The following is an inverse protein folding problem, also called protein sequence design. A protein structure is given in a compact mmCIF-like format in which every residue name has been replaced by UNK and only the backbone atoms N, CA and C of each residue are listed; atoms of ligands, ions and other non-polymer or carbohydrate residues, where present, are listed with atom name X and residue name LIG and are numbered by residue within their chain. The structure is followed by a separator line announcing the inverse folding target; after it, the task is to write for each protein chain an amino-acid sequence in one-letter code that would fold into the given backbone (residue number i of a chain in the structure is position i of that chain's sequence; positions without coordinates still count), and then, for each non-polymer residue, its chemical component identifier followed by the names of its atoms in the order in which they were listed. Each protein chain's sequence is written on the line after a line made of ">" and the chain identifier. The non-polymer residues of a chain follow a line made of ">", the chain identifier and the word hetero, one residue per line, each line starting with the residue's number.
data_IF_505714811116
#
_entry.id   IF_505714811116
#
_cell.length_a   1.000
_cell.length_b   1.000
_cell.length_c   1.000
_cell.angle_alpha   90.00
_cell.angle_beta   90.00
_cell.angle_gamma   90.00
#
_symmetry.space_group_name_H-M   'P 1'
#
loop_
_entity.id
_entity.type
_entity.pdbx_description
1 polymer ?
#
# COMPACT_ATOMS: atom_id res chain seq x y z
N UNK A 1 -7.90 63.47 -14.45
CA UNK A 1 -8.31 64.44 -13.98
C UNK A 1 -7.87 64.04 -12.64
N UNK A 2 -7.01 63.74 -11.66
CA UNK A 2 -6.22 64.35 -10.72
C UNK A 2 -7.03 64.06 -9.84
N UNK A 3 -6.66 63.61 -8.75
CA UNK A 3 -5.35 64.17 -7.42
C UNK A 3 -6.65 64.85 -6.79
N UNK A 4 -6.99 64.07 -5.11
CA UNK A 4 -5.52 63.74 -4.29
C UNK A 4 -5.44 64.74 -3.46
N UNK A 5 -5.18 64.81 -1.79
CA UNK A 5 -4.63 65.94 -1.07
C UNK A 5 -5.76 66.08 -0.06
N UNK A 6 -5.74 65.85 1.40
CA UNK A 6 -4.33 65.29 1.87
C UNK A 6 -4.80 64.76 3.39
N UNK A 7 -4.03 63.39 4.22
CA UNK A 7 -3.90 63.40 5.53
C UNK A 7 -2.38 64.39 6.11
N UNK A 8 -1.86 63.72 7.25
CA UNK A 8 -1.89 62.93 8.11
C UNK A 8 -1.10 62.98 9.01
N UNK A 9 -1.24 62.19 10.17
CA UNK A 9 -0.33 61.36 10.86
C UNK A 9 0.28 60.62 11.29
N UNK A 10 1.05 59.53 10.90
CA UNK A 10 1.02 58.13 11.68
C UNK A 10 2.30 58.42 12.57
N UNK A 11 2.66 57.62 13.80
CA UNK A 11 3.98 57.37 13.94
C UNK A 11 3.54 55.71 14.62
N UNK A 12 4.78 55.46 14.54
CA UNK A 12 4.98 54.22 14.61
C UNK A 12 6.43 53.43 15.38
N UNK A 13 6.05 52.48 16.36
CA UNK A 13 7.47 51.64 16.89
C UNK A 13 7.85 52.41 18.58
N UNK A 14 8.28 51.52 19.29
CA UNK A 14 9.30 50.90 19.69
C UNK A 14 9.07 50.06 20.81
N UNK A 15 9.83 48.72 20.77
CA UNK A 15 10.08 48.00 21.58
C UNK A 15 10.91 48.28 22.74
N UNK A 16 10.33 48.31 23.98
CA UNK A 16 12.00 48.35 25.15
C UNK A 16 11.54 46.66 26.22
N UNK A 17 12.01 45.63 26.20
CA UNK A 17 11.71 45.06 27.47
C UNK A 17 13.11 45.65 28.49
N UNK A 18 12.53 45.30 30.02
CA UNK A 18 13.17 44.51 30.72
C UNK A 18 12.78 45.23 32.45
N UNK A 19 12.58 44.02 33.11
CA UNK A 19 12.79 44.50 34.92
C UNK A 19 11.59 44.30 35.99
N UNK A 20 11.54 43.52 36.43
CA UNK A 20 11.24 43.18 37.53
C UNK A 20 9.59 43.60 38.25
N UNK A 21 8.98 43.37 38.94
CA UNK A 21 8.91 43.14 40.65
C UNK A 21 7.71 42.51 41.27
N UNK A 22 7.82 41.85 41.56
CA UNK A 22 7.07 40.71 42.71
C UNK A 22 5.61 41.17 42.57
N UNK A 23 5.34 40.24 43.04
CA UNK A 23 3.83 39.59 44.13
C UNK A 23 2.45 40.07 43.57
N UNK A 24 1.43 39.11 43.37
CA UNK A 24 0.85 38.29 44.49
C UNK A 24 0.00 37.15 43.44
N UNK A 25 0.22 35.91 43.40
CA UNK A 25 -0.10 35.14 44.40
C UNK A 25 -1.43 34.41 43.17
N UNK A 26 -1.15 32.96 43.07
CA UNK A 26 -2.16 32.22 42.17
C UNK A 26 -1.40 31.01 42.37
N UNK A 27 -1.79 29.76 43.41
CA UNK A 27 -1.21 28.55 43.34
C UNK A 27 0.01 28.23 43.06
N UNK A 28 0.73 27.63 44.27
CA UNK A 28 1.55 26.80 44.77
C UNK A 28 2.35 25.37 43.35
N UNK A 29 3.14 25.94 42.82
CA UNK A 29 4.17 24.84 42.55
C UNK A 29 5.39 24.70 43.52
N UNK A 30 5.83 23.68 43.59
CA UNK A 30 7.47 22.95 44.11
C UNK A 30 7.64 23.58 45.68
N UNK A 31 7.10 22.50 46.63
CA UNK A 31 8.66 21.85 47.21
C UNK A 31 8.29 20.10 47.38
N UNK A 32 8.88 19.62 46.62
CA UNK A 32 9.32 17.90 47.06
C UNK A 32 9.73 17.92 48.42
N UNK A 33 9.17 16.80 49.04
CA UNK A 33 10.05 15.88 49.17
C UNK A 33 9.02 14.28 49.61
N UNK A 34 9.14 13.31 49.28
CA UNK A 34 9.50 12.09 49.24
C UNK A 34 8.46 11.21 50.16
N UNK A 35 7.39 10.17 49.17
CA UNK A 35 6.94 8.87 49.29
C UNK A 35 6.53 8.78 50.60
N UNK A 36 4.99 8.10 50.40
CA UNK A 36 4.70 6.71 50.83
C UNK A 36 3.20 6.41 50.74
N UNK A 37 2.61 5.15 50.42
CA UNK A 37 1.80 4.36 49.86
C UNK A 37 1.01 4.52 48.77
N UNK A 38 1.25 3.18 48.64
CA UNK A 38 0.19 2.22 47.98
C UNK A 38 -0.47 1.77 47.01
N UNK A 39 -0.48 1.00 46.03
CA UNK A 39 -1.41 0.35 45.23
C UNK A 39 -0.95 -1.32 44.85
N UNK A 40 -1.75 -1.79 45.12
CA UNK A 40 -1.52 -3.48 45.21
C UNK A 40 -0.71 -4.40 44.16
N UNK A 41 0.71 -5.08 44.81
CA UNK A 41 1.31 -6.08 43.20
C UNK A 41 0.49 -7.39 43.95
N UNK A 42 -0.05 -7.96 42.33
CA UNK A 42 -0.33 -9.72 42.42
C UNK A 42 0.86 -10.22 43.11
N UNK A 43 0.74 -10.91 43.47
CA UNK A 43 1.69 -11.54 44.17
C UNK A 43 2.05 -12.93 43.17
N UNK A 44 2.94 -13.09 42.43
CA UNK A 44 2.94 -14.50 41.07
C UNK A 44 4.28 -14.90 42.35
N UNK A 45 4.19 -16.04 43.00
CA UNK A 45 5.53 -16.67 43.33
C UNK A 45 6.38 -17.40 42.87
N UNK A 46 7.79 -17.31 42.36
CA UNK A 46 8.37 -18.38 41.63
C UNK A 46 9.42 -18.31 42.50
N UNK A 47 8.96 -19.91 42.27
CA UNK A 47 10.24 -21.12 43.68
C UNK A 47 11.29 -21.21 42.82
N UNK A 48 12.58 -20.10 43.06
CA UNK A 48 13.90 -21.18 43.14
C UNK A 48 14.83 -20.30 43.84
N UNK A 49 15.43 -20.39 45.05
CA UNK A 49 16.71 -20.22 45.60
C UNK A 49 17.86 -20.67 44.52
N UNK A 50 18.44 -19.41 43.97
CA UNK A 50 19.80 -19.19 44.29
C UNK A 50 20.61 -18.49 42.69
N UNK A 51 21.47 -17.71 43.65
CA UNK A 51 22.37 -16.65 43.13
C UNK A 51 21.76 -15.55 42.51
N UNK A 52 22.33 -14.16 43.24
CA UNK A 52 22.28 -13.31 42.47
C UNK A 52 22.94 -13.14 41.36
N UNK A 53 22.27 -12.91 39.73
CA UNK A 53 23.55 -13.02 39.10
C UNK A 53 22.87 -11.60 38.46
N UNK A 54 22.82 -10.33 37.96
CA UNK A 54 22.73 -9.41 37.03
C UNK A 54 21.94 -9.80 35.69
N UNK A 55 20.89 -10.66 35.17
CA UNK A 55 21.04 -11.45 34.14
C UNK A 55 20.01 -10.65 33.20
N UNK A 56 20.90 -10.10 32.11
CA UNK A 56 21.12 -9.53 30.93
C UNK A 56 19.54 -10.02 30.45
N UNK A 57 19.28 -9.43 30.04
CA UNK A 57 17.36 -9.99 28.80
C UNK A 57 18.61 -10.20 27.92
N UNK A 58 18.57 -11.46 27.54
CA UNK A 58 19.23 -11.93 26.25
C UNK A 58 18.44 -11.92 24.63
N UNK A 59 18.49 -10.53 24.20
CA UNK A 59 18.03 -9.78 22.98
C UNK A 59 17.83 -11.14 22.03
N UNK A 60 18.91 -12.28 22.08
CA UNK A 60 19.23 -13.19 20.86
C UNK A 60 18.66 -14.60 21.71
N UNK A 61 18.31 -14.81 22.68
CA UNK A 61 17.55 -15.90 23.20
C UNK A 61 16.13 -15.39 22.82
N UNK A 62 15.21 -13.90 23.16
CA UNK A 62 14.44 -13.59 22.74
C UNK A 62 13.91 -13.85 21.20
N UNK A 63 15.20 -13.30 20.35
CA UNK A 63 15.12 -13.02 18.92
C UNK A 63 14.67 -15.00 18.29
N UNK A 64 15.46 -15.70 19.25
CA UNK A 64 16.08 -17.08 18.84
C UNK A 64 14.25 -17.89 19.21
N UNK A 65 13.44 -17.43 20.23
CA UNK A 65 12.49 -17.72 20.91
C UNK A 65 11.25 -17.54 19.97
N UNK A 66 11.01 -16.02 19.55
CA UNK A 66 10.24 -15.36 18.62
C UNK A 66 10.52 -15.87 17.22
N UNK A 67 11.75 -16.13 16.65
CA UNK A 67 12.46 -16.70 15.36
C UNK A 67 11.54 -18.63 15.58
N UNK A 68 11.56 -19.49 16.56
CA UNK A 68 11.16 -20.79 16.18
C UNK A 68 9.43 -19.98 16.68
N UNK A 69 8.90 -19.58 17.29
CA UNK A 69 6.98 -19.40 17.36
C UNK A 69 6.77 -18.73 15.92
N UNK A 70 7.44 -17.91 15.18
CA UNK A 70 7.36 -17.72 13.49
C UNK A 70 7.76 -18.66 12.55
N UNK A 71 8.51 -19.55 12.94
CA UNK A 71 8.91 -20.78 12.02
C UNK A 71 7.39 -21.59 12.37
N UNK A 72 6.56 -21.66 13.47
CA UNK A 72 5.51 -22.62 13.70
C UNK A 72 4.34 -21.68 12.89
N UNK A 73 4.57 -20.83 12.37
CA UNK A 73 3.08 -19.90 11.81
C UNK A 73 3.40 -19.52 10.45
N UNK A 74 4.49 -20.07 9.82
CA UNK A 74 5.25 -19.68 8.52
C UNK A 74 4.75 -20.78 7.50
N UNK A 75 3.12 -20.31 7.09
CA UNK A 75 2.43 -21.49 5.97
C UNK A 75 3.76 -21.14 5.05
N UNK A 76 4.32 -22.70 4.94
CA UNK A 76 5.20 -23.09 3.86
C UNK A 76 4.31 -22.61 2.33
N UNK A 77 3.95 -21.67 2.25
CA UNK A 77 3.47 -21.62 0.62
C UNK A 77 4.59 -21.85 -0.48
N UNK A 78 4.90 -22.63 -0.73
CA UNK A 78 5.99 -23.20 -1.81
C UNK A 78 4.98 -23.49 -3.20
N UNK A 79 5.11 -22.30 -4.47
CA UNK A 79 4.75 -22.01 -5.52
C UNK A 79 4.25 -23.84 -5.60
N UNK A 80 3.08 -24.38 -5.95
CA UNK A 80 2.88 -25.49 -6.24
C UNK A 80 3.48 -25.49 -7.73
N UNK A 81 4.38 -26.76 -7.68
CA UNK A 81 4.63 -27.76 -8.71
C UNK A 81 3.76 -28.55 -9.28
N UNK A 82 3.13 -27.89 -10.43
CA UNK A 82 2.11 -28.96 -11.18
C UNK A 82 2.28 -30.36 -11.23
N UNK A 83 1.52 -31.15 -10.91
CA UNK A 83 1.93 -32.41 -11.07
C UNK A 83 0.17 -33.07 -11.40
N UNK A 84 0.21 -33.09 -12.09
CA UNK A 84 -1.34 -33.63 -12.73
C UNK A 84 -1.62 -35.12 -12.82
N UNK A 85 -2.28 -35.17 -12.16
CA UNK A 85 -2.66 -36.63 -12.07
C UNK A 85 -4.27 -36.80 -13.33
N UNK A 86 -3.85 -37.63 -13.55
CA UNK A 86 -5.19 -38.43 -14.35
C UNK A 86 -6.24 -38.28 -13.96
N UNK A 87 -7.24 -37.35 -13.67
CA UNK A 87 -9.09 -37.47 -13.39
C UNK A 87 -9.12 -38.82 -14.19
N UNK A 88 -10.04 -39.62 -13.14
CA UNK A 88 -11.02 -40.64 -13.75
C UNK A 88 -11.89 -39.90 -14.52
N UNK A 89 -12.88 -40.77 -15.72
CA UNK A 89 -13.84 -40.29 -16.34
C UNK A 89 -15.26 -39.85 -15.44
N UNK A 90 -15.60 -38.62 -15.82
CA UNK A 90 -16.76 -38.35 -14.43
C UNK A 90 -17.97 -39.59 -15.40
N UNK A 91 -18.95 -39.97 -14.71
CA UNK A 91 -20.13 -40.74 -14.32
C UNK A 91 -21.03 -39.85 -15.45
N UNK A 92 -21.63 -40.45 -16.26
CA UNK A 92 -22.87 -39.52 -16.88
C UNK A 92 -24.17 -39.19 -16.29
N UNK A 93 -24.24 -37.72 -16.22
CA UNK A 93 -25.17 -36.62 -15.66
C UNK A 93 -25.93 -37.19 -16.01
N UNK A 94 -27.30 -37.55 -14.87
CA UNK A 94 -28.67 -37.90 -15.29
C UNK A 94 -29.28 -36.46 -15.77
N UNK A 95 -30.74 -36.82 -16.45
CA UNK A 95 -31.45 -36.04 -17.06
C UNK A 95 -31.06 -34.42 -16.46
N UNK A 96 -31.10 -33.23 -16.98
CA UNK A 96 -31.49 -32.01 -15.98
C UNK A 96 -33.03 -32.44 -15.68
N UNK A 97 -33.48 -31.81 -14.31
CA UNK A 97 -35.04 -31.72 -14.20
C UNK A 97 -35.72 -30.46 -14.76
N UNK A 98 -36.77 -30.48 -15.15
CA UNK A 98 -37.77 -29.27 -15.87
C UNK A 98 -37.64 -28.27 -14.93
N UNK A 99 -36.82 -27.23 -15.19
CA UNK A 99 -37.54 -25.79 -14.88
C UNK A 99 -38.91 -25.64 -14.38
N UNK A 100 -38.80 -24.93 -13.24
CA UNK A 100 -39.83 -23.99 -12.56
C UNK A 100 -40.18 -22.74 -13.65
N UNK A 101 -41.46 -22.34 -13.67
CA UNK A 101 -41.87 -21.08 -14.53
C UNK A 101 -41.03 -19.96 -13.73
N UNK A 102 -40.67 -18.85 -14.42
CA UNK A 102 -40.11 -17.78 -14.08
C UNK A 102 -40.90 -17.33 -13.63
N UNK A 103 -40.56 -16.52 -12.34
CA UNK A 103 -41.55 -15.59 -11.53
C UNK A 103 -41.75 -13.95 -12.71
N UNK A 104 -42.23 -13.58 -11.98
CA UNK A 104 -43.09 -12.52 -12.66
C UNK A 104 -41.81 -11.57 -12.24
N UNK A 105 -41.57 -10.30 -13.38
CA UNK A 105 -40.21 -9.52 -13.18
C UNK A 105 -41.45 -8.49 -12.42
N UNK A 106 -40.21 -8.15 -10.96
CA UNK A 106 -40.56 -7.31 -10.28
C UNK A 106 -40.70 -5.61 -11.40
N UNK A 107 -41.29 -4.93 -10.78
CA UNK A 107 -41.51 -3.43 -11.44
C UNK A 107 -40.35 -2.57 -11.31
N UNK A 108 -39.90 -1.91 -12.19
CA UNK A 108 -38.42 -1.29 -12.64
C UNK A 108 -38.85 -0.24 -11.61
N UNK A 109 -37.97 0.15 -10.82
CA UNK A 109 -37.67 1.60 -9.91
C UNK A 109 -38.06 2.91 -10.59
N UNK A 110 -38.97 3.68 -10.27
CA UNK A 110 -38.35 5.03 -11.00
C UNK A 110 -37.21 5.33 -11.30
N UNK A 111 -37.07 6.31 -12.42
CA UNK A 111 -36.16 6.75 -13.28
C UNK A 111 -35.54 7.60 -12.49
N UNK A 112 -34.11 7.71 -11.74
CA UNK A 112 -33.77 8.63 -11.47
C UNK A 112 -33.75 9.62 -11.87
N UNK A 113 -33.35 11.51 -11.24
CA UNK A 113 -33.74 12.44 -12.00
C UNK A 113 -32.27 12.68 -13.06
N UNK A 114 -32.76 13.08 -14.34
CA UNK A 114 -31.98 13.65 -15.00
C UNK A 114 -31.28 14.37 -14.97
N UNK A 115 -29.64 14.22 -14.71
CA UNK A 115 -28.70 15.09 -14.14
C UNK A 115 -28.61 16.42 -15.81
N UNK A 116 -28.10 17.61 -15.27
CA UNK A 116 -27.63 18.76 -16.04
C UNK A 116 -26.69 18.00 -17.51
N UNK A 117 -27.16 18.79 -18.75
CA UNK A 117 -26.89 18.83 -19.63
C UNK A 117 -25.11 18.77 -19.28
N UNK A 118 -24.54 18.18 -20.05
CA UNK A 118 -23.00 18.37 -19.59
C UNK A 118 -22.95 19.45 -21.05
N UNK A 119 -21.47 20.36 -20.96
CA UNK A 119 -21.41 21.28 -21.49
C UNK A 119 -20.45 20.71 -22.44
N UNK A 120 -19.83 19.75 -22.62
CA UNK A 120 -18.51 19.22 -23.15
C UNK A 120 -18.42 18.15 -23.90
N UNK A 121 -19.83 17.84 -25.12
CA UNK A 121 -20.09 17.63 -26.12
C UNK A 121 -19.24 16.47 -26.69
N UNK A 122 -19.15 14.99 -26.44
CA UNK A 122 -18.90 13.88 -27.42
C UNK A 122 -19.05 12.90 -26.28
N UNK A 123 -20.26 11.78 -26.52
CA UNK A 123 -20.27 10.44 -25.79
C UNK A 123 -19.53 10.87 -24.06
N UNK A 124 -20.58 11.40 -23.04
CA UNK A 124 -19.92 11.20 -22.46
C UNK A 124 -19.97 9.67 -21.70
N UNK A 125 -18.76 9.93 -20.75
CA UNK A 125 -18.31 8.29 -20.05
C UNK A 125 -19.64 7.92 -19.40
N UNK A 126 -20.01 6.30 -19.97
CA UNK A 126 -21.38 6.11 -18.84
C UNK A 126 -21.51 6.07 -17.09
N UNK A 127 -22.25 6.39 -16.66
CA UNK A 127 -22.41 6.74 -15.41
C UNK A 127 -22.22 5.33 -14.79
N UNK A 128 -21.62 5.12 -13.56
CA UNK A 128 -21.48 4.09 -13.01
C UNK A 128 -21.42 4.10 -11.52
N UNK A 129 -21.80 2.95 -10.85
CA UNK A 129 -21.87 3.04 -9.31
C UNK A 129 -20.43 2.37 -8.63
N UNK A 130 -20.10 3.34 -7.46
CA UNK A 130 -19.47 2.96 -6.68
C UNK A 130 -18.98 3.25 -5.83
N UNK A 131 -18.60 2.39 -4.91
CA UNK A 131 -18.48 2.06 -3.16
C UNK A 131 -17.64 3.56 -2.60
N UNK A 132 -18.51 4.30 -2.10
CA UNK A 132 -17.24 5.05 -1.53
C UNK A 132 -16.73 4.96 0.10
N UNK A 133 -15.85 4.45 0.63
CA UNK A 133 -15.12 4.26 1.57
C UNK A 133 -15.09 5.81 2.66
N UNK A 134 -16.03 6.03 3.50
CA UNK A 134 -16.22 7.05 4.60
C UNK A 134 -15.22 6.93 6.10
N UNK A 135 -14.84 5.49 5.76
CA UNK A 135 -13.44 5.46 7.27
C UNK A 135 -12.46 5.55 6.89
N UNK A 136 -11.94 5.66 5.68
CA UNK A 136 -10.48 6.12 5.35
C UNK A 136 -10.41 7.81 5.57
N UNK A 137 -9.37 8.36 5.28
CA UNK A 137 -8.90 9.52 4.79
C UNK A 137 -9.64 10.64 5.70
N UNK A 138 -9.59 10.34 7.14
CA UNK A 138 -10.76 11.72 8.03
C UNK A 138 -12.25 11.71 7.61
N UNK A 139 -12.98 10.76 6.93
CA UNK A 139 -14.05 10.97 6.48
C UNK A 139 -14.32 11.72 5.39
N UNK A 140 -13.40 11.18 4.21
CA UNK A 140 -13.56 12.14 3.10
C UNK A 140 -13.87 10.96 2.02
N UNK A 141 -14.71 11.17 1.42
CA UNK A 141 -15.30 9.85 0.47
C UNK A 141 -14.34 8.95 -0.61
N UNK A 142 -13.59 7.90 0.24
CA UNK A 142 -12.68 7.43 -0.85
C UNK A 142 -13.24 6.50 -2.08
N UNK A 143 -13.12 6.59 -3.07
CA UNK A 143 -13.79 5.49 -3.96
C UNK A 143 -12.51 4.74 -3.91
N UNK A 144 -13.10 3.33 -3.69
CA UNK A 144 -12.25 2.24 -3.93
C UNK A 144 -12.55 1.11 -5.35
N UNK A 145 -11.63 0.87 -6.08
CA UNK A 145 -11.96 0.05 -7.08
C UNK A 145 -11.01 -1.53 -7.29
N UNK A 146 -11.51 -2.25 -6.94
CA UNK A 146 -11.05 -3.44 -6.66
C UNK A 146 -10.79 -4.12 -8.49
N UNK A 147 -9.86 -5.10 -8.20
CA UNK A 147 -9.18 -5.98 -9.52
C UNK A 147 -8.95 -6.99 -9.25
N UNK A 148 -8.61 -7.98 -10.19
CA UNK A 148 -8.51 -9.45 -10.45
C UNK A 148 -7.72 -10.20 -9.67
N UNK A 149 -6.35 -9.18 -9.06
CA UNK A 149 -5.09 -9.45 -8.71
C UNK A 149 -4.97 -9.11 -7.55
N UNK A 150 -5.48 -9.13 -6.42
CA UNK A 150 -5.20 -8.40 -5.46
C UNK A 150 -4.53 -9.38 -4.23
N UNK A 151 -4.25 -10.51 -4.40
CA UNK A 151 -3.53 -11.37 -3.99
C UNK A 151 -2.45 -11.54 -3.84
N UNK A 152 -1.58 -11.70 -2.85
CA UNK A 152 -0.49 -12.33 -2.77
C UNK A 152 0.36 -12.82 -3.77
N UNK A 153 0.75 -13.46 -4.99
CA UNK A 153 0.81 -13.91 -5.44
C UNK A 153 2.68 -14.72 -5.68
N UNK A 154 3.05 -15.82 -5.81
CA UNK A 154 4.07 -16.34 -5.81
C UNK A 154 4.36 -16.07 -7.11
N UNK A 155 5.66 -16.40 -7.01
CA UNK A 155 6.61 -15.92 -8.69
C UNK A 155 8.24 -16.73 -8.24
N UNK A 156 8.77 -17.08 -9.27
CA UNK A 156 9.95 -17.57 -9.29
C UNK A 156 10.11 -19.17 -9.79
N UNK A 157 11.12 -19.40 -10.06
CA UNK A 157 11.44 -21.09 -10.67
C UNK A 157 10.88 -21.41 -12.30
N UNK A 158 10.59 -19.95 -12.93
CA UNK A 158 9.34 -19.97 -13.93
C UNK A 158 10.71 -20.12 -15.45
N UNK A 159 10.93 -21.83 -16.04
CA UNK A 159 11.68 -22.18 -16.94
C UNK A 159 11.65 -20.82 -18.14
N UNK A 160 12.76 -20.21 -18.76
CA UNK A 160 12.96 -19.66 -19.68
C UNK A 160 12.66 -17.55 -19.17
N UNK A 161 12.45 -17.83 -17.49
CA UNK A 161 12.41 -16.54 -17.12
C UNK A 161 13.69 -15.82 -17.04
N UNK A 162 14.81 -16.03 -17.37
CA UNK A 162 16.09 -15.65 -17.31
C UNK A 162 16.04 -13.61 -17.61
N UNK A 163 14.75 -13.45 -18.86
CA UNK A 163 15.06 -12.11 -19.34
C UNK A 163 14.17 -10.99 -18.38
N UNK A 164 14.49 -9.79 -19.33
CA UNK A 164 13.59 -8.45 -18.45
C UNK A 164 12.24 -9.02 -18.52
N UNK A 165 11.08 -8.63 -17.62
CA UNK A 165 9.65 -9.11 -17.49
C UNK A 165 9.30 -9.81 -18.74
N UNK A 166 10.03 -10.96 -18.08
CA UNK A 166 9.70 -12.58 -19.01
C UNK A 166 8.02 -13.05 -18.46
N UNK A 167 7.67 -12.49 -17.19
CA UNK A 167 6.79 -12.40 -16.64
C UNK A 167 6.04 -11.67 -16.59
N UNK A 168 4.59 -11.49 -17.14
CA UNK A 168 3.79 -10.64 -17.33
C UNK A 168 2.29 -11.18 -16.44
N UNK A 169 1.70 -9.90 -15.55
CA UNK A 169 0.54 -10.40 -15.03
C UNK A 169 -0.26 -8.89 -15.07
N UNK A 170 -1.11 -9.63 -16.19
CA UNK A 170 -2.20 -8.19 -16.07
C UNK A 170 -3.24 -8.12 -15.35
N UNK A 171 -3.64 -7.01 -15.00
CA UNK A 171 -4.70 -6.58 -14.09
C UNK A 171 -6.17 -5.82 -14.71
N UNK A 172 -7.03 -6.62 -13.94
CA UNK A 172 -8.37 -6.26 -14.59
C UNK A 172 -8.97 -5.42 -13.29
N UNK A 173 -9.55 -4.85 -13.73
CA UNK A 173 -10.49 -3.57 -12.43
C UNK A 173 -12.01 -4.24 -12.72
N UNK A 174 -13.01 -4.59 -11.50
CA UNK A 174 -13.98 -5.38 -11.61
C UNK A 174 -14.89 -3.90 -11.74
N UNK A 175 -15.94 -4.22 -12.71
CA UNK A 175 -17.44 -3.51 -13.27
C UNK A 175 -16.83 -1.81 -13.34
N UNK A 176 -15.78 -2.02 -13.85
CA UNK A 176 -14.93 -0.19 -14.53
C UNK A 176 -14.86 -0.65 -15.69
N UNK A 177 -14.61 0.76 -16.86
CA UNK A 177 -13.83 0.40 -17.70
C UNK A 177 -12.73 1.17 -17.89
N UNK A 178 -12.14 0.96 -18.67
CA UNK A 178 -10.78 2.23 -19.19
C UNK A 178 -10.85 3.79 -19.35
N UNK A 179 -11.81 4.15 -19.91
CA UNK A 179 -12.45 5.41 -19.92
C UNK A 179 -12.99 5.92 -18.61
N UNK A 180 -13.96 5.15 -18.06
CA UNK A 180 -14.40 5.44 -16.62
C UNK A 180 -13.13 5.56 -15.61
N UNK A 181 -12.02 4.41 -15.39
CA UNK A 181 -11.00 4.86 -14.60
C UNK A 181 -10.56 6.21 -14.97
N UNK A 182 -10.21 6.26 -16.19
CA UNK A 182 -9.52 7.77 -16.80
C UNK A 182 -10.21 9.23 -15.89
N UNK A 183 -11.42 8.75 -16.44
CA UNK A 183 -12.73 10.11 -15.91
C UNK A 183 -12.58 9.98 -14.56
N UNK A 184 -12.43 9.42 -14.01
CA UNK A 184 -12.17 8.85 -12.19
C UNK A 184 -11.06 9.75 -11.58
N UNK A 185 -10.02 9.42 -12.03
CA UNK A 185 -8.66 9.88 -11.49
C UNK A 185 -8.53 11.04 -12.11
N UNK A 186 -9.44 11.86 -13.02
CA UNK A 186 -9.46 13.07 -13.90
C UNK A 186 -9.59 14.55 -13.39
N UNK A 187 -11.09 14.04 -12.40
CA UNK A 187 -11.84 14.64 -11.38
C UNK A 187 -11.75 14.43 -9.77
N UNK A 188 -10.88 13.24 -10.01
CA UNK A 188 -10.30 13.07 -8.44
C UNK A 188 -9.19 14.51 -8.00
N UNK A 189 -8.68 14.81 -6.68
CA UNK A 189 -7.87 15.74 -6.09
C UNK A 189 -6.31 14.37 -6.15
N UNK A 190 -6.93 13.42 -5.86
CA UNK A 190 -5.55 12.44 -5.32
C UNK A 190 -5.92 10.71 -5.72
N UNK A 191 -5.04 10.35 -6.33
CA UNK A 191 -5.15 8.66 -6.53
C UNK A 191 -3.98 8.22 -6.08
N UNK A 192 -4.02 7.18 -4.99
CA UNK A 192 -3.13 6.17 -5.00
C UNK A 192 -3.30 4.86 -5.16
N UNK A 193 -2.58 3.68 -5.03
CA UNK A 193 -2.34 2.60 -5.54
C UNK A 193 -0.89 1.82 -4.65
N UNK A 194 -1.18 0.64 -3.83
CA UNK A 194 -0.23 0.27 -3.46
C UNK A 194 -0.20 -0.82 -3.85
N UNK A 195 1.73 -0.97 -4.40
CA UNK A 195 2.39 -1.90 -4.89
C UNK A 195 3.45 -2.28 -4.08
N UNK A 196 3.96 -3.69 -4.23
CA UNK A 196 4.94 -4.63 -3.12
C UNK A 196 5.59 -5.45 -4.18
N UNK A 197 6.52 -5.86 -3.95
CA UNK A 197 7.31 -6.80 -4.33
C UNK A 197 8.17 -7.65 -2.93
N UNK A 198 8.42 -8.63 -2.88
CA UNK A 198 9.01 -9.63 -2.12
C UNK A 198 9.94 -10.52 -2.73
N UNK A 199 11.65 -10.79 -2.17
CA UNK A 199 12.20 -11.28 -3.17
C UNK A 199 13.08 -12.18 -2.14
N UNK A 200 13.91 -13.11 -2.91
CA UNK A 200 14.26 -13.74 -2.24
C UNK A 200 15.62 -14.29 -2.79
N UNK A 201 17.02 -14.19 -2.67
CA UNK A 201 18.24 -14.08 -3.45
C UNK A 201 18.70 -13.62 -4.51
N UNK A 202 19.33 -13.92 -5.96
CA UNK A 202 20.02 -13.05 -6.66
C UNK A 202 18.93 -12.20 -7.65
N UNK A 203 18.41 -11.00 -7.41
CA UNK A 203 16.91 -10.97 -7.86
C UNK A 203 17.35 -9.20 -8.90
N UNK A 204 17.77 -9.30 -10.06
CA UNK A 204 17.66 -8.44 -10.76
C UNK A 204 16.74 -7.43 -10.87
N UNK A 205 16.22 -6.17 -11.01
CA UNK A 205 15.25 -5.48 -10.65
C UNK A 205 14.81 -4.29 -11.07
N UNK A 206 13.93 -3.02 -10.78
CA UNK A 206 14.07 -2.06 -11.51
C UNK A 206 15.77 -1.23 -12.04
N UNK A 207 16.42 -1.67 -11.20
CA UNK A 207 18.37 -0.72 -11.75
C UNK A 207 18.39 -1.13 -12.95
N UNK A 208 18.67 -2.21 -13.40
CA UNK A 208 18.83 -3.69 -14.78
C UNK A 208 17.50 -3.09 -15.76
N UNK A 209 16.32 -2.79 -15.19
CA UNK A 209 15.41 -2.63 -16.09
C UNK A 209 15.01 -4.15 -16.07
N UNK A 210 14.77 -5.41 -15.26
CA UNK A 210 13.75 -6.32 -15.07
C UNK A 210 12.68 -6.33 -14.57
N UNK A 211 12.19 -5.50 -13.85
CA UNK A 211 11.04 -5.00 -13.17
C UNK A 211 10.39 -3.71 -13.55
N UNK A 212 8.99 -3.68 -13.99
CA UNK A 212 8.38 -2.44 -14.01
C UNK A 212 7.22 -2.67 -13.90
N UNK A 213 6.03 -1.83 -13.69
CA UNK A 213 4.29 -1.27 -14.00
C UNK A 213 4.61 -0.93 -14.96
N UNK A 214 3.31 -1.16 -15.50
CA UNK A 214 2.50 -0.60 -16.47
C UNK A 214 1.34 0.52 -16.39
N UNK A 215 1.60 1.49 -16.63
CA UNK A 215 0.45 2.54 -16.45
C UNK A 215 -1.17 1.93 -17.31
N UNK A 216 -1.92 2.82 -16.76
CA UNK A 216 -3.41 2.52 -17.69
C UNK A 216 -2.90 3.29 -19.19
N UNK A 217 -2.40 4.06 -19.15
CA UNK A 217 -2.04 4.64 -21.12
C UNK A 217 -0.95 3.49 -21.65
N UNK A 218 -0.66 1.60 -21.18
CA UNK A 218 0.50 1.40 -21.55
C UNK A 218 1.94 1.71 -21.69
N UNK A 219 2.21 2.72 -20.60
CA UNK A 219 3.66 3.07 -20.73
C UNK A 219 4.65 2.58 -19.45
N UNK A 220 5.25 2.18 -19.73
CA UNK A 220 6.08 1.08 -18.73
C UNK A 220 6.91 2.58 -17.71
N UNK A 221 6.24 2.22 -16.62
CA UNK A 221 6.79 2.73 -15.26
C UNK A 221 8.29 2.10 -15.06
N UNK A 222 9.32 2.82 -14.72
CA UNK A 222 10.81 2.62 -14.22
C UNK A 222 11.08 3.03 -12.42
N UNK A 223 9.76 2.98 -12.08
CA UNK A 223 9.93 3.02 -10.56
C UNK A 223 8.67 2.44 -9.48
N UNK A 224 9.12 2.46 -8.22
CA UNK A 224 8.33 1.29 -7.54
C UNK A 224 7.68 2.24 -6.82
N UNK A 225 6.59 1.31 -5.51
CA UNK A 225 5.80 2.33 -4.38
C UNK A 225 7.12 3.24 -3.70
N UNK A 226 6.38 3.94 -3.21
CA UNK A 226 7.28 5.09 -2.60
C UNK A 226 8.40 6.25 -3.76
N UNK A 227 8.52 5.73 -4.80
CA UNK A 227 9.02 6.28 -5.54
C UNK A 227 8.49 7.13 -6.50
N UNK A 228 7.13 7.72 -6.45
CA UNK A 228 6.85 8.32 -7.64
C UNK A 228 7.79 9.62 -8.15
N UNK A 229 7.82 9.89 -9.75
CA UNK A 229 8.81 10.73 -10.02
C UNK A 229 10.18 10.42 -9.68
N UNK A 230 10.61 9.41 -9.19
CA UNK A 230 11.85 8.84 -9.53
C UNK A 230 12.52 7.73 -10.17
N UNK A 231 13.20 7.56 -11.35
CA UNK A 231 13.51 7.07 -12.29
C UNK A 231 14.97 5.73 -11.50
N UNK A 232 14.01 4.47 -11.55
CA UNK A 232 14.97 3.45 -11.21
C UNK A 232 15.14 3.50 -9.57
N UNK A 233 14.12 3.80 -8.70
CA UNK A 233 13.82 3.65 -7.71
C UNK A 233 13.14 2.91 -6.49
N UNK A 234 13.29 2.47 -5.87
CA UNK A 234 12.54 2.32 -4.36
C UNK A 234 12.04 3.01 -3.48
N UNK A 235 10.90 2.92 -2.52
CA UNK A 235 11.06 3.88 -1.37
C UNK A 235 11.93 4.24 -0.52
N UNK A 236 13.03 2.74 -0.28
CA UNK A 236 14.40 3.11 0.16
C UNK A 236 15.43 3.75 -0.48
N UNK A 237 15.39 4.01 -2.02
CA UNK A 237 16.24 4.75 -2.56
C UNK A 237 16.29 5.94 -2.53
N UNK A 238 15.01 6.71 -2.86
CA UNK A 238 14.30 7.99 -2.51
C UNK A 238 15.20 8.73 -1.14
N UNK A 239 15.38 7.59 0.26
CA UNK A 239 15.73 8.34 1.55
C UNK A 239 17.17 7.65 1.85
N UNK A 240 17.47 7.06 0.21
CA UNK A 240 19.27 6.40 0.62
C UNK A 240 19.46 5.03 1.73
N UNK A 241 17.89 4.56 1.95
CA UNK A 241 17.82 3.67 2.99
C UNK A 241 17.88 2.08 2.84
N UNK A 242 18.54 1.83 1.30
CA UNK A 242 18.32 0.72 0.86
C UNK A 242 19.44 0.04 1.51
N UNK A 243 19.74 -1.27 1.47
CA UNK A 243 20.98 -2.27 1.53
C UNK A 243 21.94 -2.16 0.45
N UNK A 244 22.77 -2.57 0.81
CA UNK A 244 24.00 -2.53 0.45
C UNK A 244 24.29 -1.30 -0.48
N UNK A 245 23.96 -0.37 -0.54
CA UNK A 245 24.02 0.90 -1.58
C UNK A 245 22.96 1.07 -2.84
N UNK A 246 22.20 -0.05 -3.35
CA UNK A 246 21.38 -0.19 -4.23
C UNK A 246 20.16 1.01 -4.01
N UNK A 247 19.90 0.88 -4.67
CA UNK A 247 18.03 1.73 -5.36
C UNK A 247 17.09 1.55 -4.99
N UNK A 248 16.79 0.13 -4.62
CA UNK A 248 16.11 -1.05 -4.05
C UNK A 248 16.53 -2.35 -3.31
N UNK A 249 15.87 -2.79 -2.50
CA UNK A 249 16.40 -3.97 -1.76
C UNK A 249 16.11 -4.92 -2.04
N UNK A 250 15.19 -5.35 -3.29
CA UNK A 250 15.03 -6.44 -4.30
C UNK A 250 16.37 -6.45 -5.56
N UNK A 251 16.89 -5.77 -5.65
CA UNK A 251 18.14 -5.11 -5.92
C UNK A 251 19.54 -5.88 -6.09
N UNK A 252 18.92 -7.20 -5.35
CA UNK A 252 20.10 -7.70 -4.48
C UNK A 252 21.10 -8.98 -5.11
N UNK A 253 21.56 -8.70 -6.63
CA UNK A 253 22.86 -9.47 -7.11
C UNK A 253 23.92 -9.73 -6.75
N UNK A 254 24.31 -11.01 -6.37
CA UNK A 254 25.73 -11.54 -5.88
C UNK A 254 25.54 -11.00 -4.27
N UNK A 255 24.17 -11.45 -3.36
CA UNK A 255 23.80 -11.15 -2.11
C UNK A 255 23.94 -12.78 -1.64
N UNK A 256 24.11 -13.12 -0.70
CA UNK A 256 23.73 -14.32 0.22
C UNK A 256 22.30 -14.34 0.83
N UNK A 257 21.83 -15.33 0.62
CA UNK A 257 20.22 -15.83 0.67
C UNK A 257 19.49 -14.85 1.75
N UNK A 258 18.46 -14.55 1.70
CA UNK A 258 17.37 -14.02 2.15
C UNK A 258 16.49 -12.84 1.92
N UNK A 259 15.17 -13.31 2.25
CA UNK A 259 14.07 -12.04 1.81
C UNK A 259 14.18 -10.67 2.29
N UNK A 260 13.96 -9.95 1.13
CA UNK A 260 13.78 -8.37 1.05
C UNK A 260 12.53 -7.59 0.47
N UNK A 261 12.16 -6.89 0.54
CA UNK A 261 10.74 -6.40 0.08
C UNK A 261 11.03 -4.70 -0.20
N UNK A 262 10.15 -4.27 -1.51
CA UNK A 262 9.96 -3.05 -1.68
C UNK A 262 8.88 -2.75 -1.88
N UNK A 263 8.39 -1.79 -1.02
CA UNK A 263 6.51 -1.69 -1.00
C UNK A 263 6.37 -0.15 -0.70
N UNK A 264 5.03 0.26 -1.83
CA UNK A 264 4.66 1.70 -1.56
C UNK A 264 3.75 1.89 -1.94
N UNK A 265 3.05 3.40 -1.95
CA UNK A 265 2.11 3.89 -2.65
C UNK A 265 2.69 4.13 -4.13
N UNK A 266 1.88 3.94 -5.14
CA UNK A 266 2.27 5.09 -6.12
C UNK A 266 1.19 5.73 -6.23
N UNK A 267 1.36 7.44 -6.48
CA UNK A 267 0.85 8.41 -5.99
C UNK A 267 0.19 9.35 -7.51
N UNK A 268 0.96 8.96 -8.59
CA UNK A 268 0.87 9.84 -9.79
C UNK A 268 -0.70 9.68 -10.38
N UNK A 269 -1.56 10.31 -10.57
CA UNK A 269 -2.96 9.93 -10.77
C UNK A 269 -2.65 10.13 -12.13
N UNK A 270 -2.14 10.38 -12.87
CA UNK A 270 -2.07 10.71 -14.39
C UNK A 270 -1.80 9.34 -15.00
N UNK A 271 -1.19 8.97 -14.48
CA UNK A 271 -0.72 7.69 -15.01
C UNK A 271 -1.02 6.28 -14.67
N UNK A 272 -1.65 6.25 -13.17
CA UNK A 272 -2.73 5.39 -12.91
C UNK A 272 -4.08 5.30 -12.93
N UNK A 273 -4.88 4.15 -13.44
CA UNK A 273 -3.51 2.74 -11.87
C UNK A 273 -2.89 1.90 -12.82
N UNK A 274 -2.47 1.10 -12.21
CA UNK A 274 -1.85 0.23 -12.73
C UNK A 274 -2.01 -1.40 -13.79
N UNK A 275 -1.58 -1.51 -14.88
CA UNK A 275 -2.53 -2.74 -15.78
C UNK A 275 -1.81 -3.68 -15.97
N UNK A 276 -0.58 -4.03 -15.37
CA UNK A 276 0.68 -4.84 -15.69
C UNK A 276 1.70 -4.73 -15.14
N UNK A 277 2.17 -6.03 -14.36
CA UNK A 277 2.96 -6.33 -13.25
C UNK A 277 4.09 -6.85 -14.20
N UNK A 278 5.22 -6.37 -14.28
CA UNK A 278 6.36 -6.89 -15.30
C UNK A 278 7.82 -7.09 -14.58
N UNK A 279 8.11 -8.42 -14.44
CA UNK A 279 8.86 -8.93 -13.45
C UNK A 279 10.09 -10.13 -14.56
N UNK A 280 11.65 -10.03 -14.08
CA UNK A 280 12.13 -11.09 -14.73
C UNK A 280 12.92 -11.70 -13.84
N UNK A 281 14.20 -12.01 -14.55
CA UNK A 281 15.07 -13.21 -13.54
C UNK A 281 14.62 -14.12 -12.11
N UNK A 282 13.37 -15.13 -13.22
CA UNK A 282 13.01 -15.99 -12.20
C UNK A 282 13.05 -17.45 -12.44
N UNK A 283 14.09 -17.66 -13.34
CA UNK A 283 14.31 -19.10 -14.06
C UNK A 283 15.46 -19.78 -13.07
N UNK A 284 15.98 -19.27 -11.91
CA UNK A 284 17.21 -20.23 -11.28
C UNK A 284 16.10 -20.62 -10.21
N UNK A 285 16.36 -22.04 -9.78
CA UNK A 285 15.78 -22.77 -8.74
C UNK A 285 15.77 -21.98 -6.98
N UNK A 286 16.61 -20.93 -6.73
CA UNK A 286 16.72 -20.20 -5.66
C UNK A 286 16.11 -18.63 -5.97
N UNK A 287 15.80 -18.59 -7.17
CA UNK A 287 14.57 -17.04 -7.26
C UNK A 287 13.38 -17.41 -7.36
N UNK A 288 12.96 -16.44 -5.99
CA UNK A 288 11.54 -16.53 -5.96
C UNK A 288 10.59 -15.34 -4.66
N UNK A 289 10.09 -14.84 -5.13
CA UNK A 289 9.16 -13.84 -5.24
C UNK A 289 8.03 -13.83 -4.82
N UNK A 290 7.11 -13.02 -4.10
CA UNK A 290 5.71 -12.14 -4.13
C UNK A 290 5.51 -11.05 -4.39
N UNK A 291 4.25 -10.72 -5.25
CA UNK A 291 4.15 -9.55 -5.74
C UNK A 291 2.24 -9.20 -5.27
N UNK A 292 2.19 -8.08 -4.97
CA UNK A 292 0.84 -7.90 -4.18
C UNK A 292 0.80 -6.26 -5.29
N UNK A 293 -0.29 -6.36 -5.42
CA UNK A 293 -1.11 -5.27 -5.84
C UNK A 293 -2.69 -4.65 -5.53
N UNK A 294 -2.34 -3.57 -4.51
CA UNK A 294 -3.60 -2.83 -3.91
C UNK A 294 -4.19 -2.57 -4.35
N UNK A 295 -5.57 -2.38 -3.90
CA UNK A 295 -6.88 -1.56 -5.23
C UNK A 295 -6.48 0.07 -5.45
N UNK A 296 -7.30 0.30 -6.02
CA UNK A 296 -7.31 1.77 -6.77
C UNK A 296 -7.85 2.71 -5.54
N UNK A 297 -7.45 3.80 -5.15
CA UNK A 297 -8.18 4.75 -4.57
C UNK A 297 -7.99 5.72 -4.79
N UNK A 298 -9.29 6.87 -5.08
CA UNK A 298 -9.28 8.13 -5.82
C UNK A 298 -10.00 9.35 -4.40
N UNK A 299 -9.67 10.20 -4.34
CA UNK A 299 -10.51 10.66 -3.42
C UNK A 299 -10.04 12.21 -3.68
N UNK A 300 -11.28 13.31 -2.62
CA UNK A 300 -11.56 14.84 -3.00
C UNK A 300 -11.70 14.56 -4.73
N UNK A 301 -11.78 16.10 -4.57
CA UNK A 301 -12.80 16.75 -6.40
C UNK A 301 -11.31 17.37 -6.41
N UNK A 302 -10.91 17.93 -8.12
CA UNK A 302 -9.89 18.30 -8.60
C UNK A 302 -10.59 19.97 -8.89
#
# INVERSE_FOLDING_TARGET
>A
MLQVLNQPTDEKLVLKNTANDEKTNEMNILYSEKELQTRQRRQVKNTDERSNANVSIDREAIRKEVRLVMSSQACSAQCPKSIRGRRGRPGQRGPPGKNGSPGPKGIPGPAGPIGPPDPDGKEGVTPFSLYCDMTDKGGVCVTVISHDSERRTCVGKIPGCGGPGCYSKDVRYTGVSTAQLSALTRVSQNCEQFIKFECNNDIAFIEDNFAWWVSRGGTQMNYWGGATGHDKMCACGVTNSCSKGKKCNCHNIGSSSGWREDSGLLTDKSVLPVTQIRLGDLDDSNEEGYHTLGKLKCYGVA
#
